data_IF_471061833633
#
_entry.id   IF_471061833633
#
_cell.length_a   1.000
_cell.length_b   1.000
_cell.length_c   1.000
_cell.angle_alpha   90.00
_cell.angle_beta   90.00
_cell.angle_gamma   90.00
#
_symmetry.space_group_name_H-M   'P 1'
#
loop_
_entity.id
_entity.type
_entity.pdbx_description
1 polymer ?
#
# COMPACT_ATOMS: atom_id res chain seq x y z
N UNK A 1 32.12 0.68 -19.42
CA UNK A 1 31.59 -0.41 -19.02
C UNK A 1 32.28 -1.50 -18.19
N UNK A 2 32.78 -0.69 -16.84
CA UNK A 2 33.49 -2.08 -16.44
C UNK A 2 32.26 -2.77 -14.90
N UNK A 3 31.40 -2.37 -15.37
CA UNK A 3 30.27 -3.86 -14.59
C UNK A 3 29.33 -4.83 -15.49
N UNK A 4 29.93 -5.00 -16.11
CA UNK A 4 28.84 -5.74 -17.43
C UNK A 4 29.51 -7.23 -17.64
N UNK A 5 28.91 -8.06 -17.22
CA UNK A 5 29.86 -9.29 -17.27
C UNK A 5 29.40 -10.27 -18.26
N UNK A 6 28.48 -9.56 -19.10
CA UNK A 6 28.01 -10.31 -20.67
C UNK A 6 29.01 -9.81 -21.86
N UNK A 7 29.12 -10.48 -22.82
CA UNK A 7 29.96 -10.42 -24.22
C UNK A 7 28.80 -9.31 -24.70
N UNK A 8 29.10 -8.59 -25.50
CA UNK A 8 28.40 -7.51 -26.63
C UNK A 8 27.22 -8.34 -27.22
N UNK A 9 27.35 -9.37 -27.46
CA UNK A 9 25.81 -10.39 -28.20
C UNK A 9 25.26 -10.53 -27.45
N UNK A 10 26.17 -11.52 -26.30
CA UNK A 10 25.05 -12.24 -25.35
C UNK A 10 24.12 -10.69 -24.48
N UNK A 11 24.42 -9.95 -24.22
CA UNK A 11 23.82 -8.92 -23.52
C UNK A 11 22.78 -8.15 -24.64
N UNK A 12 23.14 -8.00 -25.74
CA UNK A 12 22.01 -7.66 -26.82
C UNK A 12 20.75 -8.77 -26.80
N UNK A 13 20.94 -10.06 -26.64
CA UNK A 13 20.27 -10.91 -27.01
C UNK A 13 19.34 -11.42 -25.58
N UNK A 14 19.85 -11.18 -23.90
CA UNK A 14 19.66 -11.15 -23.08
C UNK A 14 18.21 -9.79 -23.10
N UNK A 15 18.59 -8.75 -23.41
CA UNK A 15 17.58 -7.10 -23.72
C UNK A 15 16.52 -8.14 -24.56
N UNK A 16 16.67 -8.41 -25.73
CA UNK A 16 15.68 -8.65 -26.45
C UNK A 16 14.84 -9.58 -26.17
N UNK A 17 14.92 -10.48 -25.22
CA UNK A 17 14.62 -11.76 -24.63
C UNK A 17 13.91 -11.32 -23.58
N UNK A 18 14.45 -9.97 -22.71
CA UNK A 18 13.68 -9.34 -21.51
C UNK A 18 12.65 -8.61 -22.15
N UNK A 19 13.02 -7.74 -23.39
CA UNK A 19 11.78 -6.77 -23.83
C UNK A 19 10.52 -7.65 -24.32
N UNK A 20 11.23 -8.60 -25.37
CA UNK A 20 9.62 -9.46 -25.57
C UNK A 20 9.12 -10.25 -24.69
N UNK A 21 9.50 -10.45 -23.93
CA UNK A 21 8.97 -11.21 -22.32
C UNK A 21 8.45 -10.22 -21.58
N UNK A 22 8.64 -9.17 -21.27
CA UNK A 22 8.24 -7.51 -20.55
C UNK A 22 7.01 -6.96 -21.38
N UNK A 23 7.36 -6.79 -22.74
CA UNK A 23 6.87 -5.49 -23.49
C UNK A 23 7.03 -4.34 -23.70
N UNK A 24 8.38 -4.20 -22.94
CA UNK A 24 9.07 -3.03 -22.61
C UNK A 24 9.85 -2.99 -23.08
N UNK A 25 9.78 -1.49 -24.53
CA UNK A 25 10.76 -1.24 -25.60
C UNK A 25 12.07 -0.78 -25.22
N UNK A 26 13.00 -1.60 -26.04
CA UNK A 26 14.74 -0.80 -25.35
C UNK A 26 14.74 -0.47 -26.52
N UNK A 27 15.41 1.10 -26.12
CA UNK A 27 15.96 1.65 -27.24
C UNK A 27 17.44 2.10 -27.15
N UNK A 28 18.75 1.61 -28.22
CA UNK A 28 19.37 1.94 -28.04
C UNK A 28 20.01 3.71 -27.83
N UNK A 29 21.03 4.21 -26.85
CA UNK A 29 20.97 5.60 -27.14
C UNK A 29 22.41 5.98 -27.72
N UNK A 30 22.18 7.28 -28.36
CA UNK A 30 24.02 7.31 -29.27
C UNK A 30 24.24 8.28 -28.15
N UNK A 31 24.04 8.81 -27.20
CA UNK A 31 24.70 9.82 -26.75
C UNK A 31 24.06 10.05 -24.98
N UNK A 32 24.85 10.39 -24.11
CA UNK A 32 24.33 10.35 -22.54
C UNK A 32 23.33 11.86 -22.05
N UNK A 33 23.65 12.99 -23.09
CA UNK A 33 22.92 13.61 -23.11
C UNK A 33 21.21 13.73 -23.92
N UNK A 34 19.93 14.31 -23.31
CA UNK A 34 18.36 14.11 -23.77
C UNK A 34 18.55 15.37 -24.26
N UNK A 35 17.86 15.49 -25.46
CA UNK A 35 16.75 16.53 -25.78
C UNK A 35 15.49 16.05 -26.69
N UNK A 36 14.65 16.20 -25.76
CA UNK A 36 14.46 16.81 -23.83
C UNK A 36 14.56 15.33 -22.88
N UNK A 37 14.92 15.98 -21.88
CA UNK A 37 14.44 14.80 -21.15
C UNK A 37 15.50 14.80 -19.86
N UNK A 38 15.71 14.10 -19.00
CA UNK A 38 16.71 14.01 -17.84
C UNK A 38 17.52 13.42 -18.21
N UNK A 39 19.48 13.99 -18.51
CA UNK A 39 20.03 13.58 -19.34
C UNK A 39 20.82 12.13 -17.64
N UNK A 40 21.40 11.18 -19.08
CA UNK A 40 21.79 9.58 -17.92
C UNK A 40 22.67 10.05 -17.05
N UNK A 41 22.62 10.21 -15.81
CA UNK A 41 23.57 10.13 -14.56
C UNK A 41 23.45 11.61 -14.40
N UNK A 42 22.06 12.20 -14.22
CA UNK A 42 21.07 13.10 -13.59
C UNK A 42 20.73 12.53 -12.08
N UNK A 43 20.79 13.35 -11.21
CA UNK A 43 20.27 13.08 -9.66
C UNK A 43 18.97 13.19 -9.84
N UNK A 44 18.11 13.23 -10.46
CA UNK A 44 16.49 12.81 -11.23
C UNK A 44 17.04 11.16 -11.33
N UNK A 45 17.46 11.04 -11.92
CA UNK A 45 17.77 8.88 -11.98
C UNK A 45 17.54 8.45 -10.16
N UNK A 46 16.54 7.16 -9.91
CA UNK A 46 16.63 6.86 -8.97
C UNK A 46 16.89 5.71 -9.27
N UNK A 47 18.29 4.78 -8.10
CA UNK A 47 18.69 3.77 -8.21
C UNK A 47 17.24 2.72 -7.75
N UNK A 48 16.68 1.65 -7.98
CA UNK A 48 15.92 1.05 -7.16
C UNK A 48 16.59 -0.28 -6.68
N UNK A 49 16.41 -0.52 -5.57
CA UNK A 49 16.83 -1.75 -5.32
C UNK A 49 15.74 -2.93 -5.32
N UNK A 50 16.57 -3.92 -5.43
CA UNK A 50 15.75 -5.50 -6.00
C UNK A 50 14.43 -5.75 -4.18
N UNK A 51 13.17 -5.56 -4.42
CA UNK A 51 12.58 -6.05 -2.98
C UNK A 51 12.65 -7.38 -2.31
N UNK A 52 12.66 -7.66 -1.48
CA UNK A 52 13.23 -8.45 -0.90
C UNK A 52 11.56 -8.44 0.52
N UNK A 53 10.69 -8.58 0.04
CA UNK A 53 9.22 -8.52 1.32
C UNK A 53 9.02 -9.78 1.56
N UNK A 54 8.86 -9.69 3.11
CA UNK A 54 8.29 -10.39 4.01
C UNK A 54 6.57 -9.88 4.13
N UNK A 55 5.82 -11.07 4.11
CA UNK A 55 4.24 -10.66 4.69
C UNK A 55 4.08 -11.08 6.18
N UNK A 56 3.31 -10.33 6.59
CA UNK A 56 2.75 -11.20 8.49
C UNK A 56 2.09 -11.92 7.84
N UNK A 57 1.81 -12.67 8.74
CA UNK A 57 0.68 -14.01 9.06
C UNK A 57 0.88 -14.55 10.10
N UNK A 58 0.16 -15.50 10.46
CA UNK A 58 -0.86 -16.04 11.65
C UNK A 58 -1.92 -15.81 12.39
N UNK A 59 -1.74 -16.03 13.80
CA UNK A 59 -3.04 -15.74 14.51
C UNK A 59 -3.09 -14.16 14.58
N UNK A 60 -4.11 -13.88 14.11
CA UNK A 60 -5.12 -12.18 14.29
C UNK A 60 -4.94 -11.82 12.48
N UNK A 61 -3.79 -12.70 11.86
CA UNK A 61 -3.91 -11.97 10.33
C UNK A 61 -5.22 -12.06 9.54
N UNK A 62 -5.65 -11.36 9.09
CA UNK A 62 -6.42 -11.41 7.64
C UNK A 62 -6.30 -12.46 6.71
N UNK A 63 -6.26 -14.02 6.78
CA UNK A 63 -5.73 -14.68 5.56
C UNK A 63 -5.80 -14.83 4.64
N UNK A 64 -7.68 -14.14 4.25
CA UNK A 64 -7.93 -13.59 2.93
C UNK A 64 -6.92 -12.45 2.01
N UNK A 65 -6.78 -11.55 2.89
CA UNK A 65 -6.24 -10.57 2.38
C UNK A 65 -4.51 -11.11 2.11
N UNK A 66 -3.62 -11.76 2.84
CA UNK A 66 -2.48 -11.96 2.98
C UNK A 66 -2.57 -12.87 2.01
N UNK A 67 -3.45 -14.10 1.96
CA UNK A 67 -3.35 -15.05 0.82
C UNK A 67 -3.33 -14.01 -0.70
N UNK A 68 -4.66 -13.11 -0.72
CA UNK A 68 -4.37 -12.20 -1.68
C UNK A 68 -3.21 -11.70 -2.46
N UNK A 69 -2.45 -11.17 -1.66
CA UNK A 69 -1.27 -10.44 -1.57
C UNK A 69 -0.59 -11.51 -2.02
N UNK A 70 -0.21 -12.78 -1.44
CA UNK A 70 0.71 -13.60 -1.78
C UNK A 70 0.51 -14.26 -2.64
N UNK A 71 -0.43 -14.37 -3.35
CA UNK A 71 -0.91 -14.94 -4.84
C UNK A 71 -0.57 -13.96 -5.80
N UNK A 72 -1.20 -12.48 -5.41
CA UNK A 72 -0.21 -11.68 -6.59
C UNK A 72 1.39 -11.59 -6.81
N UNK A 73 2.34 -11.58 -5.57
CA UNK A 73 3.53 -11.79 -5.85
C UNK A 73 3.89 -13.12 -6.32
N UNK A 74 3.38 -14.11 -5.66
CA UNK A 74 3.76 -15.32 -6.39
C UNK A 74 3.55 -15.54 -7.86
N UNK A 75 2.46 -15.41 -8.35
CA UNK A 75 1.79 -16.19 -9.57
C UNK A 75 1.68 -15.15 -10.66
N UNK A 76 1.77 -13.25 -10.27
CA UNK A 76 1.93 -12.66 -11.30
C UNK A 76 2.99 -11.82 -11.71
N UNK A 77 3.97 -11.97 -10.57
CA UNK A 77 5.44 -11.15 -10.54
C UNK A 77 6.33 -11.82 -10.09
N UNK A 78 6.29 -12.99 -9.95
CA UNK A 78 7.00 -14.18 -9.81
C UNK A 78 8.40 -13.59 -8.90
N UNK A 79 7.92 -13.03 -7.72
CA UNK A 79 8.42 -12.69 -6.27
C UNK A 79 8.19 -13.54 -5.00
N UNK A 80 8.15 -14.48 -4.86
CA UNK A 80 7.62 -15.15 -3.69
C UNK A 80 8.28 -14.19 -2.55
N UNK A 81 6.95 -13.99 -1.82
CA UNK A 81 6.93 -13.18 -0.87
C UNK A 81 7.63 -14.45 0.91
N UNK A 82 8.51 -14.12 1.66
CA UNK A 82 8.39 -15.03 2.52
C UNK A 82 7.60 -14.24 3.61
N UNK A 83 6.86 -15.69 4.06
CA UNK A 83 5.56 -15.37 5.64
C UNK A 83 6.31 -15.43 6.65
N UNK A 84 6.25 -14.43 7.75
CA UNK A 84 6.65 -14.47 8.93
C UNK A 84 5.47 -14.40 9.81
N UNK A 85 5.47 -15.11 10.37
CA UNK A 85 4.45 -16.33 11.70
C UNK A 85 4.65 -14.60 12.64
N UNK A 86 3.56 -13.66 13.11
CA UNK A 86 3.13 -12.78 14.09
C UNK A 86 3.84 -13.55 15.45
N UNK A 87 4.04 -14.50 16.16
CA UNK A 87 4.14 -15.24 17.44
C UNK A 87 5.95 -15.07 17.40
N UNK A 88 6.39 -15.23 16.25
CA UNK A 88 7.75 -15.93 16.07
C UNK A 88 8.68 -14.53 15.73
N UNK A 89 7.89 -13.02 15.42
CA UNK A 89 8.77 -11.95 15.01
C UNK A 89 9.89 -11.44 15.49
N UNK A 90 9.62 -11.67 16.98
CA UNK A 90 10.89 -11.31 17.87
C UNK A 90 12.24 -12.09 17.60
N UNK A 91 12.25 -12.92 16.95
CA UNK A 91 13.43 -14.31 16.96
C UNK A 91 13.75 -13.67 15.30
N UNK A 92 12.94 -13.31 14.11
CA UNK A 92 13.40 -13.01 12.82
C UNK A 92 13.94 -12.04 12.69
N UNK A 93 15.44 -11.90 12.37
CA UNK A 93 16.06 -10.84 11.91
C UNK A 93 15.56 -9.84 10.63
N UNK A 94 15.13 -8.86 10.84
CA UNK A 94 14.37 -7.78 9.92
C UNK A 94 15.47 -7.22 8.79
N UNK A 95 16.56 -7.47 8.64
CA UNK A 95 17.62 -6.54 7.94
C UNK A 95 18.10 -7.68 6.68
N UNK A 96 17.42 -8.91 6.42
CA UNK A 96 17.12 -9.19 5.45
C UNK A 96 15.84 -9.06 4.45
N UNK A 97 15.44 -7.72 4.83
CA UNK A 97 13.91 -7.34 3.96
C UNK A 97 13.90 -5.74 4.07
N UNK A 98 13.82 -5.67 3.35
CA UNK A 98 13.40 -4.00 2.55
C UNK A 98 11.90 -3.76 2.57
N UNK A 99 11.24 -4.35 2.80
CA UNK A 99 9.74 -4.24 2.63
C UNK A 99 8.82 -5.42 3.84
N UNK A 100 8.29 -4.82 4.82
CA UNK A 100 6.80 -5.78 5.48
C UNK A 100 5.81 -5.27 4.84
N UNK A 101 4.69 -5.74 5.19
CA UNK A 101 3.66 -6.00 4.46
C UNK A 101 3.11 -6.71 6.00
N UNK A 102 1.74 -5.67 6.33
CA UNK A 102 0.83 -6.07 7.09
C UNK A 102 -0.33 -5.76 6.86
N UNK A 103 -1.32 -6.84 6.44
CA UNK A 103 -2.54 -6.78 6.04
C UNK A 103 -3.55 -6.78 6.83
N UNK A 104 -4.83 -6.36 6.93
CA UNK A 104 -6.03 -5.94 7.84
C UNK A 104 -5.98 -7.38 8.82
N UNK A 105 -6.24 -6.88 10.02
CA UNK A 105 -5.73 -8.17 11.18
C UNK A 105 -5.77 -7.18 12.81
N UNK A 106 -5.63 -8.23 13.49
CA UNK A 106 -5.33 -7.50 15.19
C UNK A 106 -4.11 -7.87 15.45
N UNK A 107 -3.10 -7.14 15.59
CA UNK A 107 -1.66 -7.06 16.01
C UNK A 107 -1.65 -6.71 17.56
N UNK A 108 -2.45 -6.58 18.32
CA UNK A 108 -2.34 -6.32 19.65
C UNK A 108 -1.47 -7.25 20.47
N UNK A 109 -1.01 -8.62 19.81
CA UNK A 109 -0.54 -9.75 20.43
C UNK A 109 1.02 -9.39 20.24
N UNK A 110 1.87 -8.57 19.17
CA UNK A 110 2.87 -8.40 19.25
C UNK A 110 3.38 -7.70 20.61
N UNK A 111 4.97 -8.70 21.30
CA UNK A 111 5.43 -7.93 22.19
C UNK A 111 5.97 -6.54 21.87
N UNK A 112 6.36 -5.68 22.83
CA UNK A 112 6.97 -4.12 22.91
C UNK A 112 8.15 -4.69 21.99
N UNK A 113 9.22 -5.96 22.35
CA UNK A 113 9.79 -5.93 21.74
C UNK A 113 9.96 -6.15 20.35
N UNK A 114 9.17 -6.63 19.80
CA UNK A 114 8.76 -7.27 18.15
C UNK A 114 8.23 -5.53 18.02
N UNK A 115 7.41 -4.90 18.31
CA UNK A 115 7.13 -3.40 17.87
C UNK A 115 8.43 -2.60 17.90
N UNK A 116 9.46 -2.41 18.81
CA UNK A 116 10.57 -1.84 18.86
C UNK A 116 11.27 -1.97 17.33
N UNK A 117 11.68 -3.38 17.36
CA UNK A 117 12.53 -4.16 16.20
C UNK A 117 11.77 -3.17 15.20
N UNK A 118 10.51 -3.32 14.64
CA UNK A 118 9.95 -2.79 13.95
C UNK A 118 10.29 -1.32 13.12
N UNK A 119 9.98 -0.83 14.44
CA UNK A 119 10.23 0.94 14.81
C UNK A 119 11.22 1.20 14.00
N UNK A 120 12.48 0.55 14.74
CA UNK A 120 14.04 0.85 14.38
C UNK A 120 13.81 0.60 12.52
N UNK A 121 13.45 -0.99 12.35
CA UNK A 121 14.18 -1.15 10.95
C UNK A 121 13.45 -0.17 10.55
N UNK A 122 12.40 0.53 10.21
CA UNK A 122 11.55 1.54 9.40
C UNK A 122 12.50 3.13 9.81
N UNK A 123 12.99 2.94 11.10
CA UNK A 123 14.27 4.20 11.09
C UNK A 123 15.14 4.29 9.99
N UNK A 124 15.98 2.80 10.22
CA UNK A 124 16.89 2.61 9.12
C UNK A 124 16.92 2.62 7.61
N UNK A 125 15.79 2.53 7.49
CA UNK A 125 15.38 2.89 5.88
C UNK A 125 14.04 1.37 5.08
N UNK A 126 13.52 0.82 6.10
CA UNK A 126 12.84 0.08 5.88
C UNK A 126 11.44 0.19 5.49
N UNK A 127 10.64 -0.34 4.11
CA UNK A 127 9.41 -0.11 3.87
C UNK A 127 8.66 -0.07 4.80
N UNK A 128 6.92 -0.03 5.55
CA UNK A 128 6.48 -0.59 5.75
C UNK A 128 5.20 -0.32 5.15
N UNK A 129 4.20 -1.39 4.85
CA UNK A 129 2.74 -1.17 4.51
C UNK A 129 2.02 -1.72 5.09
N UNK A 130 1.08 -1.05 5.37
CA UNK A 130 -0.01 -1.41 6.67
C UNK A 130 -1.37 -0.96 5.60
N UNK A 131 -2.52 -2.19 5.87
CA UNK A 131 -3.20 -2.24 4.96
C UNK A 131 -4.68 -2.13 6.50
N UNK A 132 -5.91 -1.14 5.91
CA UNK A 132 -6.50 -0.97 6.98
C UNK A 132 -6.58 -1.27 8.49
N UNK A 133 -6.71 -2.40 9.22
CA UNK A 133 -6.62 -2.19 10.71
C UNK A 133 -4.88 -2.46 11.34
N UNK A 134 -4.15 -3.11 10.11
CA UNK A 134 -2.90 -2.51 10.15
C UNK A 134 -2.03 -1.13 10.45
N UNK A 135 -2.86 -0.36 9.56
CA UNK A 135 -2.62 0.80 9.69
C UNK A 135 -2.79 1.88 11.01
N UNK A 136 -4.00 1.46 11.65
CA UNK A 136 -4.73 1.82 13.14
C UNK A 136 -3.73 1.19 13.47
N UNK A 137 -2.80 -0.30 13.90
CA UNK A 137 -2.43 -0.19 14.45
C UNK A 137 -0.84 0.41 14.93
N UNK A 138 -0.63 0.54 13.11
CA UNK A 138 0.74 1.55 13.27
C UNK A 138 0.54 3.44 13.87
N UNK A 139 -0.53 3.17 13.56
CA UNK A 139 -0.59 4.95 14.43
C UNK A 139 -0.56 4.52 16.03
N UNK A 140 -1.34 3.55 16.75
CA UNK A 140 -1.17 3.33 17.78
C UNK A 140 0.23 2.98 18.61
N UNK A 141 0.94 2.37 17.75
CA UNK A 141 2.59 1.90 18.06
C UNK A 141 3.26 3.26 17.74
N UNK A 142 3.02 4.87 16.81
CA UNK A 142 3.81 5.68 16.82
C UNK A 142 4.70 5.38 15.68
N UNK A 143 4.58 4.60 14.65
CA UNK A 143 4.73 4.40 13.22
C UNK A 143 5.02 5.58 11.94
N UNK A 144 2.82 5.84 12.51
CA UNK A 144 2.87 6.85 11.26
C UNK A 144 2.02 8.12 12.30
N UNK A 145 1.76 9.10 12.06
CA UNK A 145 0.82 10.03 12.63
C UNK A 145 -0.95 10.03 11.67
N UNK A 146 -0.72 8.87 11.05
CA UNK A 146 -1.92 8.66 10.46
C UNK A 146 -3.29 9.25 11.68
N UNK A 147 -4.11 9.72 11.33
CA UNK A 147 -5.05 9.98 11.62
C UNK A 147 -6.37 9.46 10.68
N UNK A 148 -7.51 9.23 11.81
CA UNK A 148 -8.86 8.19 11.46
C UNK A 148 -9.96 9.18 11.88
N UNK A 149 -10.71 9.30 10.58
CA UNK A 149 -12.48 9.65 11.04
C UNK A 149 -12.84 9.16 12.59
N UNK A 150 -13.70 9.38 13.19
CA UNK A 150 -14.33 8.50 14.43
C UNK A 150 -14.92 7.64 13.70
N UNK A 151 -14.93 6.53 13.94
CA UNK A 151 -16.04 5.50 13.91
C UNK A 151 -17.16 5.96 13.90
N UNK A 152 -18.27 5.89 12.69
CA UNK A 152 -19.68 6.57 13.04
C UNK A 152 -20.26 5.54 14.79
N UNK A 153 -20.64 6.37 15.10
CA UNK A 153 -21.13 6.12 17.23
C UNK A 153 -22.08 4.83 16.84
N UNK A 154 -21.86 3.76 17.61
CA UNK A 154 -22.69 2.71 17.94
C UNK A 154 -24.48 3.88 18.42
N UNK A 155 -25.10 4.09 17.25
CA UNK A 155 -26.66 4.85 17.28
C UNK A 155 -27.60 4.21 18.52
N UNK A 156 -27.31 4.54 19.64
CA UNK A 156 -28.03 4.01 20.52
C UNK A 156 -29.52 5.07 21.14
N UNK A 157 -29.84 5.47 20.31
CA UNK A 157 -31.18 6.62 20.36
C UNK A 157 -32.56 5.60 20.03
N UNK A 158 -33.07 5.79 20.50
CA UNK A 158 -34.38 5.17 20.38
C UNK A 158 -34.89 4.25 20.91
N UNK A 159 -34.48 4.00 22.34
CA UNK A 159 -34.59 2.67 23.46
C UNK A 159 -34.52 1.40 22.86
N UNK A 160 -35.33 0.56 23.74
CA UNK A 160 -35.44 -1.10 23.54
C UNK A 160 -35.88 -0.84 21.74
N UNK A 161 -34.92 -1.50 21.23
CA UNK A 161 -35.53 -2.28 19.78
C UNK A 161 -35.69 -3.73 19.44
N UNK A 162 -36.59 -3.95 18.78
CA UNK A 162 -36.69 -5.53 18.55
C UNK A 162 -35.77 -6.12 17.88
N UNK A 163 -35.16 -7.58 18.81
CA UNK A 163 -33.81 -8.24 18.12
C UNK A 163 -34.15 -8.99 16.75
N UNK A 164 -35.47 -8.68 16.07
CA UNK A 164 -35.26 -9.52 15.06
C UNK A 164 -35.00 -8.50 13.96
N UNK A 165 -34.90 -7.03 14.15
CA UNK A 165 -34.30 -5.88 13.39
C UNK A 165 -32.47 -5.67 13.30
N UNK A 166 -32.12 -6.38 14.46
CA UNK A 166 -30.68 -6.60 14.48
C UNK A 166 -29.96 -6.85 13.41
N UNK A 167 -30.19 -7.64 12.50
CA UNK A 167 -29.12 -7.95 11.96
C UNK A 167 -29.22 -7.21 10.34
N UNK A 168 -30.53 -6.81 10.06
CA UNK A 168 -30.69 -5.93 9.25
C UNK A 168 -30.39 -4.75 9.55
N UNK A 169 -30.62 -3.75 10.46
CA UNK A 169 -29.93 -2.72 11.38
C UNK A 169 -28.65 -2.75 11.13
N UNK A 170 -27.29 -3.75 11.51
CA UNK A 170 -26.20 -3.80 12.02
C UNK A 170 -25.95 -4.39 9.77
N UNK A 171 -26.67 -4.40 9.46
CA UNK A 171 -26.09 -4.71 7.61
C UNK A 171 -26.26 -3.63 7.30
N UNK A 172 -27.29 -2.96 7.41
CA UNK A 172 -27.43 -1.69 6.86
C UNK A 172 -26.20 -0.53 7.22
N UNK A 173 -25.96 -0.92 8.13
CA UNK A 173 -24.54 0.42 8.87
C UNK A 173 -23.20 0.01 8.28
N UNK A 174 -23.16 -1.61 7.80
CA UNK A 174 -21.85 -2.07 7.30
C UNK A 174 -21.27 -1.73 5.59
N UNK A 175 -20.00 -1.15 5.57
CA UNK A 175 -19.89 -0.83 4.44
C UNK A 175 -19.16 -2.30 3.79
N UNK A 176 -19.57 -3.69 3.17
CA UNK A 176 -19.41 -4.73 2.38
C UNK A 176 -19.51 -5.02 1.11
N UNK A 177 -18.59 -3.88 0.77
CA UNK A 177 -18.37 -4.02 -0.82
C UNK A 177 -19.56 -2.96 -1.56
N UNK A 178 -19.09 -1.83 -1.67
CA UNK A 178 -19.26 -1.02 -2.67
C UNK A 178 -18.16 0.20 -3.38
N UNK A 179 -18.26 0.64 -4.37
CA UNK A 179 -16.94 0.74 -5.47
C UNK A 179 -17.36 2.84 -5.56
N UNK A 180 -15.84 3.16 -4.67
CA UNK A 180 -16.39 4.22 -5.11
C UNK A 180 -15.12 4.96 -6.18
N UNK A 181 -15.29 6.49 -6.66
CA UNK A 181 -14.34 6.89 -7.36
C UNK A 181 -13.45 7.61 -6.63
N UNK A 182 -12.07 6.76 -7.01
CA UNK A 182 -10.78 7.92 -6.01
C UNK A 182 -9.97 8.66 -7.31
N UNK A 183 -9.01 9.78 -6.84
CA UNK A 183 -8.16 10.45 -7.51
C UNK A 183 -6.86 10.19 -7.10
N UNK A 184 -6.11 9.29 -7.94
CA UNK A 184 -4.25 8.83 -7.79
C UNK A 184 -3.68 10.00 -8.32
N UNK A 185 -2.48 10.50 -7.99
CA UNK A 185 -1.65 11.39 -7.96
C UNK A 185 -0.65 10.29 -8.81
N UNK A 186 -0.63 10.36 -10.40
CA UNK A 186 0.15 9.63 -11.67
C UNK A 186 1.87 10.28 -11.66
N UNK A 187 2.00 11.55 -10.52
CA UNK A 187 3.43 11.64 -10.41
C UNK A 187 3.98 11.32 -9.45
N UNK A 188 3.25 10.51 -8.43
CA UNK A 188 3.61 9.93 -6.97
C UNK A 188 4.38 8.34 -7.55
N UNK A 189 5.57 7.94 -7.02
CA UNK A 189 6.20 6.62 -7.23
C UNK A 189 4.65 5.46 -7.32
N UNK A 190 3.62 5.85 -6.08
CA UNK A 190 2.64 4.59 -5.61
C UNK A 190 1.66 5.02 -7.22
N UNK A 191 1.86 6.03 -7.62
CA UNK A 191 0.96 5.78 -9.11
C UNK A 191 2.08 5.51 -10.90
N UNK A 192 2.80 5.17 -10.73
CA UNK A 192 3.70 4.40 -11.21
C UNK A 192 3.16 3.33 -12.65
N UNK A 193 3.27 3.39 -13.53
CA UNK A 193 2.48 2.85 -14.63
C UNK A 193 0.94 3.15 -14.98
N UNK A 194 0.44 4.22 -14.17
CA UNK A 194 -1.04 3.91 -14.41
C UNK A 194 -1.10 5.01 -15.23
N UNK A 195 -1.87 5.26 -16.64
CA UNK A 195 -2.20 6.20 -17.78
C UNK A 195 -3.22 7.50 -17.11
N UNK A 196 -4.14 6.72 -16.32
CA UNK A 196 -5.76 7.50 -15.69
C UNK A 196 -5.61 7.59 -14.27
N UNK A 197 -5.65 8.80 -13.82
CA UNK A 197 -5.89 8.82 -12.54
C UNK A 197 -7.06 8.77 -11.75
N UNK A 198 -7.97 8.50 -12.47
CA UNK A 198 -9.95 8.05 -12.22
C UNK A 198 -9.52 6.48 -11.57
N UNK A 199 -9.35 6.31 -10.52
CA UNK A 199 -9.74 4.84 -10.12
C UNK A 199 -11.18 4.06 -9.43
N UNK A 200 -11.25 3.53 -9.71
CA UNK A 200 -12.69 2.51 -9.11
C UNK A 200 -11.77 1.93 -7.68
N UNK A 201 -12.30 2.26 -6.40
CA UNK A 201 -11.99 2.07 -5.28
C UNK A 201 -12.39 1.35 -4.76
N UNK A 202 -12.71 -0.79 -4.29
CA UNK A 202 -13.51 -1.34 -3.69
C UNK A 202 -13.36 -1.50 -2.37
N UNK A 203 -14.43 -0.62 -1.53
CA UNK A 203 -14.34 -0.57 -0.06
C UNK A 203 -15.24 -1.84 0.26
N UNK A 204 -14.44 -2.59 1.36
CA UNK A 204 -15.59 -3.86 2.30
C UNK A 204 -14.88 -3.11 3.92
N UNK A 205 -14.81 -1.87 4.53
CA UNK A 205 -14.33 -1.45 5.48
C UNK A 205 -15.18 -0.52 5.54
N UNK A 206 -15.11 0.54 6.86
CA UNK A 206 -15.73 1.30 7.36
C UNK A 206 -15.05 2.08 8.38
N UNK A 207 -13.27 2.12 7.78
CA UNK A 207 -12.31 2.54 8.41
C UNK A 207 -11.75 4.02 7.38
N UNK A 208 -11.80 5.19 7.65
CA UNK A 208 -11.71 6.67 7.03
C UNK A 208 -10.48 6.88 7.57
N UNK A 209 -10.03 7.25 6.34
CA UNK A 209 -8.61 7.73 7.21
C UNK A 209 -8.68 9.02 6.31
N UNK A 210 -8.28 10.53 7.31
CA UNK A 210 -7.99 11.74 7.54
C UNK A 210 -6.53 11.82 6.22
N UNK A 211 -6.66 12.82 5.00
CA UNK A 211 -5.70 12.92 4.69
C UNK A 211 -4.49 13.60 5.42
N UNK A 212 -3.47 13.66 5.19
CA UNK A 212 -2.17 13.60 5.78
C UNK A 212 -2.16 15.60 5.84
N UNK A 213 -1.40 16.09 6.33
CA UNK A 213 -1.21 17.84 6.83
C UNK A 213 -0.20 18.07 5.61
N UNK A 214 0.77 16.90 5.33
CA UNK A 214 1.53 17.66 4.30
C UNK A 214 0.79 17.10 3.08
N UNK A 215 0.67 18.00 1.44
CA UNK A 215 -0.23 18.15 0.87
C UNK A 215 0.45 16.86 0.18
N UNK A 216 1.56 16.56 -0.15
CA UNK A 216 2.48 15.28 -0.94
C UNK A 216 2.13 14.23 -0.46
N UNK A 217 1.32 13.96 0.61
CA UNK A 217 1.76 12.63 1.62
C UNK A 217 0.55 11.90 1.66
N UNK A 218 -0.88 12.27 0.77
CA UNK A 218 -1.88 11.22 0.20
C UNK A 218 -2.10 11.16 -0.97
N UNK A 219 -1.24 10.45 -1.79
CA UNK A 219 -1.10 10.12 -3.46
C UNK A 219 -2.76 9.60 -3.83
N UNK A 220 -3.40 9.08 -2.96
CA UNK A 220 -4.94 8.77 -3.02
C UNK A 220 -5.62 9.34 -2.32
N UNK A 221 -6.79 9.94 -3.00
CA UNK A 221 -7.94 10.30 -2.24
C UNK A 221 -9.47 9.60 -2.78
N UNK A 222 -10.43 10.02 -2.56
CA UNK A 222 -11.60 10.14 -2.50
C UNK A 222 -12.72 10.83 -2.77
N UNK A 223 -12.47 11.36 -4.13
CA UNK A 223 -13.25 12.25 -4.60
C UNK A 223 -14.87 12.55 -4.60
N UNK A 224 -15.62 11.57 -4.32
CA UNK A 224 -17.35 11.45 -4.17
C UNK A 224 -17.21 11.00 -3.37
N UNK A 225 -18.25 10.73 -2.25
CA UNK A 225 -19.54 10.47 -1.22
C UNK A 225 -20.41 9.54 -1.65
N UNK A 226 -20.52 9.48 -3.37
CA UNK A 226 -21.63 8.50 -3.83
C UNK A 226 -21.01 7.41 -4.29
N UNK A 227 -21.69 6.38 -4.01
CA UNK A 227 -21.01 4.79 -4.86
C UNK A 227 -20.88 4.97 -6.30
N UNK A 228 -19.98 5.04 -7.20
CA UNK A 228 -20.47 4.35 -8.61
C UNK A 228 -21.27 3.35 -8.57
N UNK A 229 -21.27 2.41 -7.67
CA UNK A 229 -21.91 0.96 -7.38
C UNK A 229 -21.58 0.20 -5.75
N UNK A 230 -22.83 -0.34 -5.88
CA UNK A 230 -23.06 -0.65 -4.33
C UNK A 230 -23.55 0.24 -3.70
N UNK A 231 -24.05 -0.30 -2.17
CA UNK A 231 -24.58 0.63 -1.19
C UNK A 231 -24.01 1.37 0.26
N UNK A 232 -24.41 2.43 0.58
CA UNK A 232 -24.00 3.07 1.67
C UNK A 232 -24.53 3.68 2.25
N UNK A 233 -24.46 3.60 3.45
CA UNK A 233 -25.70 4.09 4.63
C UNK A 233 -24.65 5.98 4.68
N UNK A 234 -25.98 6.69 5.05
CA UNK A 234 -25.80 8.13 5.41
C UNK A 234 -24.79 8.28 6.39
N UNK A 235 -24.41 7.29 7.61
CA UNK A 235 -23.67 7.77 9.02
C UNK A 235 -22.05 7.63 7.80
N UNK A 236 -22.30 7.40 6.71
CA UNK A 236 -20.76 7.65 6.07
C UNK A 236 -20.40 8.13 5.50
N UNK A 237 -21.15 9.14 5.11
CA UNK A 237 -20.89 10.53 4.14
C UNK A 237 -20.35 11.47 4.40
N UNK A 238 -20.35 11.70 5.38
CA UNK A 238 -19.55 12.59 5.66
C UNK A 238 -18.06 12.33 6.22
N UNK A 239 -17.51 10.81 5.73
CA UNK A 239 -16.29 10.28 6.06
C UNK A 239 -15.57 9.87 5.07
N UNK A 240 -16.26 10.31 3.93
CA UNK A 240 -15.82 9.43 2.73
C UNK A 240 -15.13 10.74 1.89
N UNK A 241 -15.77 11.40 1.26
CA UNK A 241 -15.46 12.35 0.60
C UNK A 241 -14.39 13.39 0.95
N UNK A 242 -13.08 13.11 0.09
CA UNK A 242 -11.93 14.19 0.44
C UNK A 242 -11.11 13.13 1.45
N UNK A 243 -11.45 11.77 2.10
CA UNK A 243 -11.03 11.20 2.77
C UNK A 243 -9.95 10.56 1.97
N UNK A 244 -8.43 9.94 3.01
CA UNK A 244 -7.33 8.98 2.15
C UNK A 244 -7.83 7.83 1.55
N UNK A 245 -7.29 7.84 0.29
CA UNK A 245 -7.27 6.13 0.14
C UNK A 245 -6.44 5.36 0.49
N UNK A 246 -4.85 6.57 0.59
CA UNK A 246 -3.31 6.32 1.00
C UNK A 246 -2.89 7.48 1.45
N UNK A 247 -1.66 6.90 2.62
CA UNK A 247 -1.61 7.91 3.45
C UNK A 247 0.04 7.51 3.37
N UNK A 248 1.26 8.19 3.06
CA UNK A 248 2.46 7.78 3.59
C UNK A 248 3.09 8.93 4.38
N UNK A 249 3.74 8.18 5.69
CA UNK A 249 4.63 8.85 6.67
C UNK A 249 5.64 8.57 6.28
N UNK A 250 6.60 9.33 6.75
CA UNK A 250 8.50 9.37 7.18
C UNK A 250 8.68 9.12 8.46
N UNK A 251 9.35 7.57 8.89
CA UNK A 251 9.51 7.70 10.31
C UNK A 251 11.44 7.25 9.67
N UNK A 252 12.29 7.84 10.21
CA UNK A 252 13.93 8.18 10.19
C UNK A 252 13.95 8.18 8.69
N UNK A 253 15.12 7.15 7.88
CA UNK A 253 15.10 7.25 6.64
C UNK A 253 13.53 6.36 6.02
N UNK A 254 13.26 5.39 6.58
CA UNK A 254 12.29 4.77 5.70
C UNK A 254 10.90 4.76 5.39
N UNK A 255 9.75 4.46 5.24
CA UNK A 255 8.29 4.60 4.49
C UNK A 255 6.85 4.12 5.37
N UNK A 256 6.70 4.85 5.75
CA UNK A 256 5.13 3.70 6.20
C UNK A 256 3.77 4.04 5.37
N UNK A 257 3.65 3.10 4.57
CA UNK A 257 2.11 3.20 3.39
C UNK A 257 1.17 2.62 3.87
N UNK A 258 0.44 3.64 4.30
CA UNK A 258 -0.98 3.30 5.12
C UNK A 258 -2.12 3.05 3.92
N UNK A 259 -3.10 1.82 3.74
CA UNK A 259 -3.87 2.16 2.62
C UNK A 259 -5.46 1.35 3.11
N UNK A 260 -6.07 2.60 2.95
CA UNK A 260 -7.79 2.19 3.50
C UNK A 260 -8.54 1.16 3.24
N UNK A 261 -8.08 0.89 2.03
CA UNK A 261 -8.96 -0.37 0.96
C UNK A 261 -8.10 -1.62 0.94
N UNK A 262 -8.57 -2.94 0.87
CA UNK A 262 -7.80 -4.12 0.27
C UNK A 262 -7.28 -3.81 -1.21
N UNK A 263 -6.08 -3.57 -1.69
CA UNK A 263 -5.96 -3.15 -3.34
C UNK A 263 -6.07 -4.34 -3.81
N UNK A 264 -5.51 -5.93 -2.99
CA UNK A 264 -5.58 -7.21 -3.89
C UNK A 264 -6.96 -7.84 -4.35
N UNK A 265 -7.95 -7.00 -3.34
CA UNK A 265 -9.11 -7.54 -3.37
C UNK A 265 -9.42 -8.99 -4.20
N UNK A 266 -9.75 -10.07 -3.09
CA UNK A 266 -9.95 -11.80 -4.27
C UNK A 266 -9.94 -11.84 -5.73
N UNK A 267 -8.16 -11.57 -5.36
CA UNK A 267 -7.62 -11.37 -6.68
C UNK A 267 -7.77 -10.89 -7.81
N UNK A 268 -9.19 -10.26 -7.83
CA UNK A 268 -10.17 -9.84 -9.20
C UNK A 268 -10.04 -8.50 -9.25
N UNK A 269 -10.23 -7.96 -8.46
CA UNK A 269 -10.03 -6.30 -8.50
C UNK A 269 -8.66 -5.88 -8.73
N UNK A 270 -8.23 -5.99 -10.29
CA UNK A 270 -7.01 -5.60 -11.18
C UNK A 270 -6.97 -4.14 -10.84
N UNK A 271 -7.73 -3.20 -11.10
CA UNK A 271 -7.12 -1.80 -11.10
C UNK A 271 -6.18 -1.19 -9.60
N UNK A 272 -6.67 -1.54 -8.68
CA UNK A 272 -6.04 -1.45 -7.53
C UNK A 272 -4.82 -2.54 -7.03
N UNK A 273 -4.60 -3.63 -7.75
CA UNK A 273 -3.28 -4.18 -7.41
C UNK A 273 -1.78 -3.67 -7.52
N UNK A 274 -1.89 -2.60 -8.76
CA UNK A 274 -0.75 -2.65 -9.11
C UNK A 274 -0.14 -1.17 -8.09
N UNK A 275 -1.21 -0.24 -7.01
CA UNK A 275 -0.47 -0.24 -5.77
C UNK A 275 -0.13 -0.85 -4.80
N UNK A 276 0.13 -1.89 -4.38
CA UNK A 276 0.50 -2.86 -3.76
C UNK A 276 1.75 -3.34 -4.23
N UNK A 277 1.56 -3.23 -5.73
CA UNK A 277 3.15 -3.67 -6.24
C UNK A 277 3.83 -2.14 -6.29
N UNK A 278 3.46 -1.19 -6.35
CA UNK A 278 4.41 0.15 -6.47
C UNK A 278 4.66 0.34 -4.92
N UNK A 279 3.96 0.26 -3.94
CA UNK A 279 4.49 -0.04 -2.69
C UNK A 279 5.71 -0.83 -2.53
N UNK A 280 5.62 -2.10 -2.77
CA UNK A 280 6.80 -3.45 -2.95
C UNK A 280 8.24 -2.70 -3.98
N UNK A 281 7.56 -2.28 -4.81
CA UNK A 281 8.46 -1.85 -6.15
C UNK A 281 9.38 -0.25 -5.60
N UNK A 282 8.56 0.75 -5.47
CA UNK A 282 8.92 1.75 -5.66
C UNK A 282 8.94 2.37 -4.13
N UNK A 283 8.28 1.67 -3.08
CA UNK A 283 7.58 2.49 -1.97
C UNK A 283 9.28 2.97 -1.12
N UNK A 284 10.36 2.77 -1.24
CA UNK A 284 11.66 3.33 -1.02
C UNK A 284 12.18 4.18 -1.43
N UNK A 285 11.94 4.72 -2.92
CA UNK A 285 12.53 5.79 -3.22
C UNK A 285 10.89 6.76 -3.01
N UNK A 286 10.22 6.95 -2.42
CA UNK A 286 9.43 8.29 -2.74
C UNK A 286 10.23 9.28 -1.59
N UNK A 287 10.08 10.44 -2.15
CA UNK A 287 11.01 11.54 -1.65
C UNK A 287 10.44 11.78 0.10
N UNK A 288 11.49 12.00 0.94
CA UNK A 288 11.67 12.56 2.31
C UNK A 288 10.53 13.31 2.88
N UNK A 289 10.93 14.42 1.85
CA UNK A 289 10.05 15.37 1.79
C UNK A 289 8.29 15.64 1.38
N UNK A 290 8.05 14.22 0.61
CA UNK A 290 6.24 14.25 0.07
C UNK A 290 5.68 13.22 1.26
N UNK A 291 6.07 12.96 2.49
CA UNK A 291 5.73 11.99 3.30
C UNK A 291 5.35 13.39 4.40
N UNK A 292 4.46 12.60 5.72
CA UNK A 292 3.81 13.15 6.40
C UNK A 292 5.18 12.43 7.79
N UNK A 293 5.33 13.47 8.16
CA UNK A 293 6.80 12.71 9.41
C UNK A 293 5.73 12.93 11.10
N UNK A 294 6.76 12.52 11.85
CA UNK A 294 6.44 12.31 12.78
C UNK A 294 7.15 12.89 13.63
#
# INVERSE_FOLDING_TARGET
MQNQALSPAALHEWLQLAADGSGVEIQAMKSGLMEPGIDLGSDRFRSLDMPRPALLTGSGVNSNEAGEIWHLFDQRYNLPLTQLELDNLSRFDLSGYNVLILVDGSYEGLSTGAVQKIKQWVQEGGTLVAVKNAAKWAAVQQLTTLEFFPSSEKDTSGGPRSYANLEKEQGARALRGAIFSGKLDLTHPLGYGYTDGSLPLFRNSSLFFKPAKNPYATPLVYDSDQPLSGYMNDIHKNSLKGSAGIVVSGLGRGRVICMAQDPCFRAFWYGTNKLMANAVFFGGVIDGRAVERL
#
